data_IF_970345656723
#
_entry.id   IF_970345656723
#
_cell.length_a   1.000
_cell.length_b   1.000
_cell.length_c   1.000
_cell.angle_alpha   90.00
_cell.angle_beta   90.00
_cell.angle_gamma   90.00
#
_symmetry.space_group_name_H-M   'P 1'
#
loop_
_entity.id
_entity.type
_entity.pdbx_description
1 polymer ?
#
# COMPACT_ATOMS: atom_id res chain seq x y z
N UNK A 1 32.78 24.59 -48.18
CA UNK A 1 32.93 23.00 -47.66
C UNK A 1 32.73 22.84 -45.85
N UNK A 2 31.81 22.94 -45.08
CA UNK A 2 31.03 22.40 -44.78
C UNK A 2 29.47 22.96 -44.30
N UNK A 3 29.04 23.74 -45.21
CA UNK A 3 27.97 25.17 -44.51
C UNK A 3 26.76 24.16 -43.82
N UNK A 4 26.78 22.65 -43.60
CA UNK A 4 25.72 21.75 -43.16
C UNK A 4 25.85 21.26 -41.94
N UNK A 5 27.37 21.34 -41.22
CA UNK A 5 27.77 21.05 -40.64
C UNK A 5 27.48 21.27 -38.77
N UNK A 6 26.69 22.78 -38.76
CA UNK A 6 26.48 23.70 -37.89
C UNK A 6 25.07 22.45 -37.31
N UNK A 7 24.57 22.67 -38.87
CA UNK A 7 22.92 21.75 -38.30
C UNK A 7 23.15 20.35 -37.96
N UNK A 8 24.26 19.78 -38.09
CA UNK A 8 23.44 18.19 -37.35
C UNK A 8 24.72 18.40 -36.58
N UNK A 9 25.59 19.32 -35.54
CA UNK A 9 26.44 19.21 -34.49
C UNK A 9 26.17 19.81 -33.47
N UNK A 10 25.41 20.83 -33.63
CA UNK A 10 24.68 21.67 -32.57
C UNK A 10 23.62 20.96 -32.26
N UNK A 11 22.45 20.79 -32.94
CA UNK A 11 21.12 19.63 -32.41
C UNK A 11 21.68 18.27 -31.70
N UNK A 12 23.02 17.92 -32.58
CA UNK A 12 23.30 16.06 -31.47
C UNK A 12 24.24 16.27 -30.33
N UNK A 13 24.92 17.53 -30.40
CA UNK A 13 25.73 17.78 -29.08
C UNK A 13 24.77 18.78 -28.10
N UNK A 14 23.51 19.37 -28.82
CA UNK A 14 22.62 19.79 -27.57
C UNK A 14 21.61 19.17 -26.96
N UNK A 15 21.19 18.00 -27.96
CA UNK A 15 20.36 16.39 -27.73
C UNK A 15 21.21 15.53 -26.56
N UNK A 16 22.66 15.43 -26.48
CA UNK A 16 22.93 15.01 -25.91
C UNK A 16 23.05 15.45 -24.36
N UNK A 17 23.72 16.91 -24.39
CA UNK A 17 23.55 17.38 -23.04
C UNK A 17 22.16 17.54 -22.63
N UNK A 18 21.66 17.52 -23.28
CA UNK A 18 20.50 17.80 -22.16
C UNK A 18 19.71 16.14 -21.86
N UNK A 19 20.18 15.29 -22.78
CA UNK A 19 19.69 13.76 -22.08
C UNK A 19 20.66 13.92 -20.94
N UNK A 20 21.59 14.05 -20.54
CA UNK A 20 22.78 13.44 -19.85
C UNK A 20 22.65 14.37 -18.62
N UNK A 21 22.53 16.04 -18.58
CA UNK A 21 21.81 16.72 -17.66
C UNK A 21 20.76 16.01 -16.69
N UNK A 22 19.30 16.01 -17.66
CA UNK A 22 18.47 15.09 -17.29
C UNK A 22 18.66 14.20 -16.41
N UNK A 23 18.89 12.87 -17.44
CA UNK A 23 20.01 11.94 -16.78
C UNK A 23 20.51 11.79 -15.41
N UNK A 24 21.10 13.03 -14.91
CA UNK A 24 22.08 13.18 -13.75
C UNK A 24 20.93 13.62 -12.66
N UNK A 25 20.18 14.58 -13.36
CA UNK A 25 19.52 15.17 -12.22
C UNK A 25 18.37 14.36 -11.59
N UNK A 26 17.82 12.99 -12.44
CA UNK A 26 16.80 11.87 -12.38
C UNK A 26 17.81 11.34 -10.88
N UNK A 27 19.13 10.72 -11.40
CA UNK A 27 20.05 10.49 -10.34
C UNK A 27 20.83 11.24 -8.96
N UNK A 28 20.55 12.38 -9.08
CA UNK A 28 20.68 13.51 -8.13
C UNK A 28 19.46 13.36 -6.92
N UNK A 29 18.20 13.24 -7.25
CA UNK A 29 16.84 12.41 -6.36
C UNK A 29 17.44 11.37 -5.59
N UNK A 30 17.83 10.40 -5.92
CA UNK A 30 18.30 9.44 -5.02
C UNK A 30 19.19 9.52 -4.54
N UNK A 31 20.53 9.51 -4.99
CA UNK A 31 21.71 9.56 -4.71
C UNK A 31 22.33 11.31 -4.49
N UNK A 32 23.42 11.00 -3.36
CA UNK A 32 23.52 10.58 -2.00
C UNK A 32 23.13 9.89 -1.21
N UNK A 33 22.83 8.79 -0.69
CA UNK A 33 21.65 8.75 0.69
C UNK A 33 22.13 9.30 1.64
N UNK A 34 23.35 9.97 2.11
CA UNK A 34 23.88 9.92 2.80
C UNK A 34 24.29 11.75 2.64
N UNK A 35 24.35 12.61 3.64
CA UNK A 35 24.51 14.29 2.85
C UNK A 35 26.50 14.84 2.97
N UNK A 36 26.45 14.43 2.17
CA UNK A 36 27.99 14.32 1.35
C UNK A 36 28.11 16.30 1.56
N UNK A 37 29.59 16.83 2.18
CA UNK A 37 29.87 17.97 1.80
C UNK A 37 30.04 18.56 3.06
N UNK A 38 31.03 19.71 2.97
CA UNK A 38 31.52 20.60 4.23
C UNK A 38 30.75 21.75 4.67
N UNK A 39 30.23 22.15 5.98
CA UNK A 39 29.78 22.92 6.60
C UNK A 39 28.13 23.45 6.08
N UNK A 40 27.81 24.58 5.36
CA UNK A 40 26.66 24.58 4.67
C UNK A 40 26.34 23.83 3.53
N UNK A 41 27.24 23.71 2.78
CA UNK A 41 27.08 23.19 1.23
C UNK A 41 27.61 21.87 1.66
N UNK A 42 25.82 21.08 2.38
CA UNK A 42 25.40 19.49 2.03
C UNK A 42 24.71 19.37 1.12
N UNK A 43 24.76 18.19 0.35
CA UNK A 43 24.40 18.11 -0.81
C UNK A 43 23.75 16.41 -0.19
N UNK A 44 22.31 16.39 -0.50
CA UNK A 44 22.22 14.91 -0.26
C UNK A 44 20.74 14.84 -1.48
N UNK A 45 20.41 13.75 -1.78
CA UNK A 45 19.70 13.17 -2.47
C UNK A 45 18.48 13.57 -2.09
N UNK A 46 16.66 14.07 -2.31
CA UNK A 46 15.70 14.54 -2.07
C UNK A 46 15.00 13.91 -1.62
N UNK A 47 14.80 11.84 -2.19
CA UNK A 47 14.10 10.74 -1.18
C UNK A 47 14.83 10.58 -0.22
N UNK A 48 16.08 10.35 0.16
CA UNK A 48 16.71 9.95 1.00
C UNK A 48 16.40 11.19 2.40
N UNK A 49 16.29 12.49 1.90
CA UNK A 49 16.56 13.35 2.91
C UNK A 49 15.07 13.38 3.57
N UNK A 50 14.04 13.60 2.42
CA UNK A 50 12.20 13.64 3.10
C UNK A 50 11.98 12.36 3.43
N UNK A 51 12.38 11.21 3.74
CA UNK A 51 12.21 9.67 3.87
C UNK A 51 10.82 9.76 5.19
N UNK A 52 11.36 10.76 6.51
CA UNK A 52 10.45 10.48 7.37
C UNK A 52 9.29 11.05 7.24
N UNK A 53 9.13 12.29 6.61
CA UNK A 53 7.73 12.99 5.94
C UNK A 53 7.32 12.12 4.49
N UNK A 54 8.12 11.30 3.93
CA UNK A 54 7.27 10.38 2.91
C UNK A 54 6.37 9.24 4.08
N UNK A 55 7.26 8.36 4.78
CA UNK A 55 6.77 7.97 5.58
C UNK A 55 5.25 8.34 6.59
N UNK A 56 5.32 9.43 6.78
CA UNK A 56 4.05 10.24 7.91
C UNK A 56 3.12 10.56 7.07
N UNK A 57 3.19 10.82 5.66
CA UNK A 57 1.92 11.13 4.85
C UNK A 57 1.67 9.65 3.80
N UNK A 58 2.74 8.88 4.04
CA UNK A 58 2.24 7.54 3.69
C UNK A 58 1.25 6.63 5.00
N UNK A 59 1.60 6.87 6.22
CA UNK A 59 0.74 6.23 7.06
C UNK A 59 -0.39 6.70 7.15
N UNK A 60 -0.95 8.07 7.29
CA UNK A 60 -1.40 8.82 7.56
C UNK A 60 -2.51 8.27 6.16
N UNK A 61 -2.50 8.48 4.50
CA UNK A 61 -2.71 7.79 3.88
C UNK A 61 -3.63 6.42 4.44
N UNK A 62 -2.77 5.64 4.34
CA UNK A 62 -3.39 4.40 5.01
C UNK A 62 -3.87 4.09 5.90
N UNK A 63 -3.89 5.05 7.62
CA UNK A 63 -4.91 5.19 8.48
C UNK A 63 -6.45 5.65 7.65
N UNK A 64 -6.27 6.18 6.83
CA UNK A 64 -7.43 7.10 6.21
C UNK A 64 -8.61 5.82 5.65
N UNK A 65 -7.48 5.11 4.47
CA UNK A 65 -8.17 4.93 3.50
C UNK A 65 -7.98 2.96 3.72
N UNK A 66 -7.74 2.76 4.92
CA UNK A 66 -7.95 1.22 5.66
C UNK A 66 -9.29 1.59 6.60
N UNK A 67 -9.33 -0.08 6.90
CA UNK A 67 -10.45 -0.35 7.98
C UNK A 67 -9.65 -0.30 9.35
N UNK A 68 -10.42 0.51 10.24
CA UNK A 68 -9.68 1.13 11.29
C UNK A 68 -10.24 -0.43 12.28
N UNK A 69 -9.69 -0.66 13.46
CA UNK A 69 -9.94 -1.83 14.55
C UNK A 69 -11.53 -1.66 14.68
N UNK A 70 -11.80 -0.50 15.10
CA UNK A 70 -13.62 -0.21 15.36
C UNK A 70 -13.84 -0.40 14.04
N UNK A 71 -13.99 -0.58 13.03
CA UNK A 71 -14.93 -0.31 11.08
C UNK A 71 -15.33 -1.96 11.35
N UNK A 72 -13.98 -2.84 11.92
CA UNK A 72 -14.07 -4.15 12.21
C UNK A 72 -14.81 -4.98 13.12
N UNK A 73 -14.47 -4.32 14.80
CA UNK A 73 -15.60 -4.69 15.52
C UNK A 73 -17.05 -4.56 15.26
N UNK A 74 -17.30 -3.23 14.87
CA UNK A 74 -18.30 -2.90 14.13
C UNK A 74 -19.13 -3.77 13.40
N UNK A 75 -18.55 -4.61 11.77
CA UNK A 75 -18.97 -5.23 10.87
C UNK A 75 -19.46 -6.59 12.05
N UNK A 76 -18.34 -7.02 12.93
CA UNK A 76 -18.68 -8.41 13.52
C UNK A 76 -20.15 -8.06 14.38
N UNK A 77 -20.17 -7.40 15.49
CA UNK A 77 -21.19 -6.66 15.96
C UNK A 77 -22.33 -6.79 15.10
N UNK A 78 -22.56 -6.17 13.68
CA UNK A 78 -23.74 -6.16 12.76
C UNK A 78 -23.91 -7.48 12.36
N UNK A 79 -22.94 -8.36 12.00
CA UNK A 79 -23.02 -10.01 11.84
C UNK A 79 -23.79 -10.67 13.07
N UNK A 80 -22.66 -10.59 13.84
CA UNK A 80 -23.65 -10.76 15.34
C UNK A 80 -25.25 -11.01 15.71
N UNK A 81 -25.71 -9.34 14.89
CA UNK A 81 -27.24 -9.12 15.23
C UNK A 81 -27.77 -9.37 13.82
N UNK A 82 -27.81 -9.84 12.57
CA UNK A 82 -27.89 -10.29 11.27
C UNK A 82 -28.71 -11.36 11.39
N UNK A 83 -29.93 -11.20 11.55
CA UNK A 83 -30.74 -12.07 10.79
C UNK A 83 -30.56 -13.51 10.17
N UNK A 84 -29.58 -13.09 9.33
CA UNK A 84 -29.29 -13.85 7.82
C UNK A 84 -28.10 -14.85 8.69
N UNK A 85 -27.19 -14.31 9.28
CA UNK A 85 -26.56 -14.79 10.28
C UNK A 85 -26.62 -15.94 11.19
N UNK A 86 -27.83 -15.37 11.92
CA UNK A 86 -28.48 -15.85 12.59
C UNK A 86 -28.93 -17.00 12.34
N UNK A 87 -29.60 -17.07 11.37
CA UNK A 87 -30.90 -18.25 10.44
C UNK A 87 -29.36 -19.22 9.62
N UNK A 88 -28.39 -18.75 9.56
CA UNK A 88 -27.13 -19.61 8.95
C UNK A 88 -26.50 -20.61 10.18
N UNK A 89 -26.22 -19.95 11.28
CA UNK A 89 -25.71 -20.42 12.36
C UNK A 89 -26.88 -21.29 12.94
N UNK A 90 -27.74 -21.60 12.95
CA UNK A 90 -29.10 -21.75 13.10
C UNK A 90 -29.29 -23.37 12.30
N UNK A 91 -29.45 -23.18 11.76
CA UNK A 91 -29.33 -24.10 10.46
C UNK A 91 -28.09 -25.00 10.00
N UNK A 92 -27.30 -24.38 10.74
CA UNK A 92 -25.65 -25.55 10.90
C UNK A 92 -25.42 -26.29 12.35
N UNK A 93 -26.25 -25.53 13.11
CA UNK A 93 -26.41 -26.04 14.44
C UNK A 93 -27.57 -27.38 14.37
N UNK A 94 -28.56 -26.81 13.57
CA UNK A 94 -29.48 -28.12 13.64
C UNK A 94 -28.91 -28.86 13.31
N UNK A 95 -27.77 -29.18 11.65
CA UNK A 95 -27.39 -29.98 10.88
C UNK A 95 -26.55 -30.92 11.66
N UNK A 96 -25.77 -30.00 12.27
CA UNK A 96 -24.77 -30.60 13.26
C UNK A 96 -25.08 -31.67 14.04
N UNK A 97 -26.30 -31.14 15.11
CA UNK A 97 -26.91 -32.06 16.04
C UNK A 97 -27.57 -33.19 15.47
N UNK A 98 -28.03 -33.08 14.38
CA UNK A 98 -29.12 -33.98 13.61
C UNK A 98 -27.85 -35.27 13.23
N UNK A 99 -27.09 -35.04 12.35
CA UNK A 99 -25.74 -35.49 11.92
C UNK A 99 -25.38 -36.18 12.84
N UNK A 100 -24.64 -35.78 13.88
CA UNK A 100 -24.29 -36.52 15.61
C UNK A 100 -25.51 -37.51 15.71
N UNK A 101 -26.42 -37.13 15.63
CA UNK A 101 -27.79 -37.98 16.87
C UNK A 101 -27.78 -38.88 15.28
N UNK A 102 -27.75 -39.39 14.21
CA UNK A 102 -27.66 -40.02 13.48
C UNK A 102 -26.57 -40.75 13.57
N UNK A 103 -25.20 -40.57 13.30
CA UNK A 103 -23.98 -40.97 13.81
C UNK A 103 -23.94 -42.08 15.25
N UNK A 104 -24.60 -41.75 16.42
CA UNK A 104 -24.58 -42.48 17.63
C UNK A 104 -25.40 -43.77 17.48
N UNK A 105 -26.48 -43.65 16.31
CA UNK A 105 -27.50 -44.59 15.50
C UNK A 105 -28.63 -44.90 17.14
N UNK A 106 -29.52 -45.54 16.83
CA UNK A 106 -30.65 -46.17 17.65
C UNK A 106 -30.77 -46.23 18.90
N UNK A 107 -29.34 -46.47 19.61
CA UNK A 107 -29.06 -46.72 20.66
C UNK A 107 -29.30 -45.28 21.69
N UNK A 108 -28.18 -44.22 21.09
CA UNK A 108 -28.92 -42.64 21.80
C UNK A 108 -29.89 -42.50 21.72
N UNK A 109 -31.27 -42.37 20.65
CA UNK A 109 -32.36 -42.31 20.42
C UNK A 109 -33.20 -43.12 21.69
N UNK A 110 -32.69 -43.91 22.23
CA UNK A 110 -33.46 -44.91 23.69
C UNK A 110 -33.28 -43.96 24.78
N UNK A 111 -32.01 -42.90 25.27
CA UNK A 111 -31.47 -43.12 26.55
C UNK A 111 -31.85 -41.30 26.01
N UNK A 112 -31.52 -41.04 25.30
CA UNK A 112 -31.92 -39.45 24.90
C UNK A 112 -33.13 -38.76 24.71
N UNK A 113 -34.30 -38.21 24.95
CA UNK A 113 -35.90 -38.37 24.47
C UNK A 113 -35.76 -37.49 23.64
N UNK A 114 -36.27 -37.12 22.58
CA UNK A 114 -36.41 -35.69 21.56
C UNK A 114 -36.42 -34.36 22.63
N UNK A 115 -37.04 -34.28 23.74
CA UNK A 115 -37.39 -32.89 24.34
C UNK A 115 -35.49 -32.80 25.06
N UNK A 116 -34.84 -33.98 25.39
CA UNK A 116 -33.47 -33.29 25.51
C UNK A 116 -32.81 -32.86 24.61
N UNK A 117 -32.73 -33.16 23.68
CA UNK A 117 -32.22 -33.19 21.93
C UNK A 117 -32.57 -31.78 21.95
N UNK A 118 -33.89 -31.41 22.14
CA UNK A 118 -34.43 -29.72 21.83
C UNK A 118 -33.96 -28.41 22.87
N UNK A 119 -33.89 -28.93 23.91
CA UNK A 119 -33.26 -28.35 25.63
C UNK A 119 -31.61 -27.97 24.69
N UNK A 120 -30.99 -29.48 24.69
CA UNK A 120 -29.32 -29.22 24.04
C UNK A 120 -29.24 -28.04 22.67
N UNK A 121 -30.16 -27.98 21.51
CA UNK A 121 -30.41 -27.44 20.56
C UNK A 121 -30.42 -26.18 20.87
N UNK A 122 -31.62 -25.70 21.66
CA UNK A 122 -31.92 -24.17 22.06
C UNK A 122 -30.87 -23.84 22.93
N UNK A 123 -29.94 -24.58 24.30
CA UNK A 123 -29.03 -23.83 24.89
C UNK A 123 -27.65 -23.72 24.46
N UNK A 124 -27.46 -24.72 22.78
CA UNK A 124 -26.41 -24.22 21.95
C UNK A 124 -26.07 -23.29 21.46
N UNK A 125 -27.59 -23.06 20.53
CA UNK A 125 -27.95 -21.73 19.90
C UNK A 125 -27.78 -20.65 20.78
N UNK A 126 -28.28 -20.57 21.95
CA UNK A 126 -28.16 -19.26 23.03
C UNK A 126 -26.80 -19.08 23.23
N UNK A 127 -25.65 -20.13 23.36
CA UNK A 127 -24.52 -19.74 23.86
C UNK A 127 -23.53 -19.49 22.82
N UNK A 128 -23.90 -19.86 21.29
CA UNK A 128 -23.15 -19.18 20.60
C UNK A 128 -23.64 -18.26 19.77
N UNK A 129 -24.76 -17.67 20.02
CA UNK A 129 -25.26 -16.86 20.04
C UNK A 129 -24.86 -15.28 21.18
N UNK A 130 -24.78 -15.58 22.27
CA UNK A 130 -24.34 -14.81 23.38
C UNK A 130 -22.62 -15.13 23.14
N UNK A 131 -22.37 -15.77 22.50
CA UNK A 131 -20.30 -15.69 22.44
C UNK A 131 -20.25 -14.58 21.31
N UNK A 132 -20.61 -15.41 20.34
CA UNK A 132 -20.96 -14.29 18.66
C UNK A 132 -20.57 -12.56 19.16
N UNK A 133 -22.14 -12.23 19.97
CA UNK A 133 -22.48 -11.10 20.77
C UNK A 133 -21.10 -10.86 21.37
N UNK A 134 -20.57 -11.19 22.69
CA UNK A 134 -19.32 -11.01 23.76
C UNK A 134 -18.39 -10.62 22.88
N UNK A 135 -18.17 -11.54 21.68
CA UNK A 135 -16.89 -11.36 20.48
C UNK A 135 -16.47 -9.96 19.78
N UNK A 136 -18.08 -9.45 19.58
CA UNK A 136 -17.66 -8.10 18.83
C UNK A 136 -17.82 -7.08 19.78
N UNK A 137 -18.44 -6.91 21.00
CA UNK A 137 -18.02 -6.33 22.18
C UNK A 137 -16.57 -6.15 22.78
N UNK A 138 -16.01 -7.59 22.76
CA UNK A 138 -14.43 -7.52 23.24
C UNK A 138 -13.68 -7.34 22.23
N UNK A 139 -13.89 -7.38 20.84
CA UNK A 139 -12.88 -6.62 20.00
C UNK A 139 -12.66 -5.80 19.84
N UNK A 140 -13.98 -4.38 20.25
CA UNK A 140 -14.18 -3.19 20.65
C UNK A 140 -12.60 -3.20 21.11
N UNK A 141 -13.09 -3.52 22.59
CA UNK A 141 -12.18 -3.19 23.99
C UNK A 141 -10.60 -3.85 23.55
N UNK A 142 -10.48 -4.42 22.70
CA UNK A 142 -8.88 -5.31 22.35
C UNK A 142 -8.62 -5.20 21.57
N UNK A 143 -8.66 -4.39 20.41
CA UNK A 143 -8.40 -4.13 19.18
C UNK A 143 -7.53 -2.59 19.25
N UNK A 144 -8.51 -1.73 20.21
CA UNK A 144 -8.33 -0.51 20.10
C UNK A 144 -7.05 -0.05 20.43
N UNK A 145 -6.26 -0.82 21.36
CA UNK A 145 -5.15 -0.74 22.26
C UNK A 145 -3.88 -1.28 20.99
N UNK A 146 -3.88 -2.51 20.69
CA UNK A 146 -2.93 -3.04 19.53
C UNK A 146 -3.02 -2.59 18.36
N UNK A 147 -4.37 -1.73 17.69
CA UNK A 147 -4.00 -1.61 16.20
C UNK A 147 -4.20 -0.52 15.75
N UNK A 148 -2.95 0.17 16.34
CA UNK A 148 -2.18 1.73 15.67
C UNK A 148 -1.57 0.95 14.56
N UNK A 149 -2.26 1.00 13.40
CA UNK A 149 -1.90 0.54 11.94
C UNK A 149 -1.63 2.01 11.18
N UNK A 150 -1.46 3.07 11.67
CA UNK A 150 -0.81 4.17 11.38
C UNK A 150 0.76 4.36 12.10
N UNK A 151 0.54 3.94 13.47
CA UNK A 151 2.07 3.19 13.64
C UNK A 151 2.60 2.29 13.45
N UNK A 152 2.35 1.31 12.81
CA UNK A 152 2.86 0.28 12.65
C UNK A 152 3.08 0.46 11.08
N UNK A 153 2.66 1.05 10.53
CA UNK A 153 3.03 1.10 9.41
C UNK A 153 4.21 2.64 8.96
N UNK A 154 4.12 3.35 9.48
CA UNK A 154 5.48 4.82 10.01
C UNK A 154 6.22 3.44 10.46
N UNK A 155 6.09 2.77 11.56
CA UNK A 155 7.68 2.52 11.94
C UNK A 155 8.19 1.18 10.77
N UNK A 156 7.08 0.22 10.70
CA UNK A 156 7.50 -0.34 8.90
C UNK A 156 8.36 0.13 7.97
N UNK A 157 7.72 1.25 7.50
CA UNK A 157 8.41 2.43 6.21
C UNK A 157 9.81 2.35 6.79
N UNK A 158 9.72 3.26 7.91
CA UNK A 158 11.10 3.55 8.63
C UNK A 158 12.11 2.68 8.96
N UNK A 159 12.07 1.32 9.08
CA UNK A 159 12.56 0.04 8.92
C UNK A 159 13.22 -0.03 7.80
N UNK A 160 12.93 0.85 6.49
CA UNK A 160 13.31 -0.04 5.23
C UNK A 160 14.58 1.18 5.39
N UNK A 161 15.84 0.32 4.67
CA UNK A 161 16.83 0.78 4.40
C UNK A 161 16.70 1.81 3.42
N UNK A 162 17.24 3.20 3.06
CA UNK A 162 17.43 3.96 1.89
C UNK A 162 17.36 3.63 0.54
N UNK A 163 17.66 2.48 0.71
CA UNK A 163 17.90 1.54 -1.08
C UNK A 163 15.98 0.59 -1.53
N UNK A 164 15.95 0.19 0.16
CA UNK A 164 14.25 -0.35 -0.60
C UNK A 164 13.66 0.95 -0.50
N UNK A 165 13.51 1.79 0.18
CA UNK A 165 12.69 3.19 -0.33
C UNK A 165 12.85 3.32 -1.52
N UNK A 166 14.21 3.74 -2.36
CA UNK A 166 14.68 3.82 -3.47
C UNK A 166 13.79 3.53 -4.71
N UNK A 167 14.10 1.62 -4.41
CA UNK A 167 13.55 1.08 -5.49
C UNK A 167 12.08 1.23 -5.31
N UNK A 168 11.08 1.52 -4.47
CA UNK A 168 9.49 1.49 -4.52
C UNK A 168 9.13 3.00 -5.14
N UNK A 169 9.78 3.88 -4.75
CA UNK A 169 10.08 5.55 -5.23
C UNK A 169 10.13 5.06 -7.14
N UNK A 170 11.17 4.58 -7.13
CA UNK A 170 11.60 3.59 -8.73
C UNK A 170 10.62 3.27 -9.56
N UNK A 171 10.08 2.45 -8.67
CA UNK A 171 9.45 1.40 -9.31
C UNK A 171 7.68 2.16 -10.14
N UNK A 172 7.55 2.53 -8.96
CA UNK A 172 6.00 3.75 -9.66
C UNK A 172 6.44 4.67 -10.33
N UNK A 173 8.14 5.30 -10.50
CA UNK A 173 8.36 6.57 -11.19
C UNK A 173 8.81 6.51 -12.30
N UNK A 174 9.53 5.29 -12.59
CA UNK A 174 10.50 5.16 -13.38
C UNK A 174 10.08 5.09 -14.91
N UNK A 175 9.00 5.36 -15.04
CA UNK A 175 8.43 5.38 -16.59
C UNK A 175 8.32 7.21 -16.41
N UNK A 176 7.82 7.56 -15.79
CA UNK A 176 7.73 9.33 -15.64
C UNK A 176 9.36 9.76 -15.60
N UNK A 177 10.32 9.43 -15.26
CA UNK A 177 11.39 9.87 -14.86
C UNK A 177 12.46 9.77 -16.39
N UNK A 178 11.88 8.64 -17.00
CA UNK A 178 12.44 8.17 -18.44
C UNK A 178 11.68 9.64 -19.47
N UNK A 179 10.75 9.87 -19.17
CA UNK A 179 10.32 10.76 -19.88
C UNK A 179 10.58 12.33 -20.06
N UNK A 180 11.01 12.68 -18.60
CA UNK A 180 11.90 13.94 -18.47
C UNK A 180 13.05 13.59 -18.93
N UNK A 181 13.82 12.82 -18.96
CA UNK A 181 15.61 12.23 -19.77
C UNK A 181 14.97 12.70 -21.27
N UNK A 182 14.12 11.83 -21.73
CA UNK A 182 13.90 11.82 -23.16
C UNK A 182 13.33 13.34 -23.52
N UNK A 183 12.60 13.85 -23.08
CA UNK A 183 12.38 15.71 -22.99
C UNK A 183 13.50 16.35 -22.86
N UNK A 184 14.11 15.85 -22.47
CA UNK A 184 15.61 16.93 -22.20
C UNK A 184 16.58 16.83 -23.16
N UNK A 185 16.74 15.77 -23.67
CA UNK A 185 17.01 15.22 -25.38
C UNK A 185 16.51 15.90 -26.41
N UNK A 186 14.85 16.21 -26.43
CA UNK A 186 14.29 16.67 -27.24
C UNK A 186 14.58 17.85 -27.40
N UNK A 187 14.45 18.99 -26.02
CA UNK A 187 14.73 19.97 -26.28
C UNK A 187 16.10 20.25 -26.57
N UNK A 188 17.19 19.70 -26.17
CA UNK A 188 18.63 20.06 -26.38
C UNK A 188 18.59 20.09 -27.93
N UNK A 189 17.96 18.95 -28.96
CA UNK A 189 18.07 18.80 -30.06
C UNK A 189 17.44 19.71 -30.73
N UNK A 190 16.19 20.64 -29.98
CA UNK A 190 15.26 21.59 -30.99
C UNK A 190 16.09 23.10 -30.17
N UNK A 191 17.40 23.72 -29.26
CA UNK A 191 18.17 24.31 -29.12
C UNK A 191 19.64 24.67 -29.81
N UNK A 192 20.04 23.17 -30.61
CA UNK A 192 20.81 23.11 -31.30
C UNK A 192 20.47 23.66 -32.51
N UNK A 193 19.28 23.15 -32.88
CA UNK A 193 18.70 23.64 -34.12
C UNK A 193 18.93 25.39 -34.14
N UNK A 194 18.20 25.95 -33.06
CA UNK A 194 18.09 27.82 -33.17
C UNK A 194 19.49 27.82 -32.96
N UNK A 195 20.40 27.48 -32.26
CA UNK A 195 22.06 28.23 -32.39
C UNK A 195 22.62 27.42 -33.90
N UNK A 196 22.73 26.66 -34.39
CA UNK A 196 22.91 26.39 -35.75
C UNK A 196 22.31 27.43 -36.81
N UNK A 197 20.90 27.76 -36.70
CA UNK A 197 20.20 29.29 -37.45
C UNK A 197 20.78 30.15 -37.15
N UNK A 198 21.17 30.79 -35.77
CA UNK A 198 21.58 31.89 -35.59
C UNK A 198 23.04 32.08 -35.89
N UNK A 199 24.02 31.41 -36.01
CA UNK A 199 25.56 31.05 -36.26
C UNK A 199 25.28 31.48 -37.96
N UNK A 200 24.33 30.71 -38.78
CA UNK A 200 24.22 31.32 -40.08
C UNK A 200 23.84 32.76 -40.04
N UNK A 201 22.69 33.40 -39.39
CA UNK A 201 22.60 34.78 -39.53
C UNK A 201 24.06 35.69 -39.05
N UNK A 202 24.79 35.12 -38.28
CA UNK A 202 26.08 36.17 -38.16
C UNK A 202 27.07 35.53 -38.99
N UNK A 203 27.11 34.73 -39.73
CA UNK A 203 28.31 34.17 -40.63
C UNK A 203 28.15 34.94 -41.98
#
# INVERSE_FOLDING_TARGET
>A
MQDWLPWVVFPLVGALIGWATNWLAVKMLFRPHRPVGFGPLRFQGVVPKRQKELAENIADTVEQELISAEDIAELVQKLATSDAIRAKLKQRIDALIEDQLQSFGTVVKMFIPDDLVEKIRTRIEQEVFSFVEELGENLHASMGEQLDLKQKVRDRILAFELDQMERLVLRVAKKELRHIEILGGVLGFIVGIVEAGLLQLWS
#
